data_IF_480790471208
#
_entry.id   IF_480790471208
#
_cell.length_a   1.000
_cell.length_b   1.000
_cell.length_c   1.000
_cell.angle_alpha   90.00
_cell.angle_beta   90.00
_cell.angle_gamma   90.00
#
_symmetry.space_group_name_H-M   'P 1'
#
loop_
_entity.id
_entity.type
_entity.pdbx_description
1 polymer ?
#
# COMPACT_ATOMS: atom_id res chain seq x y z
N UNK A 1 8.95 8.87 8.73
CA UNK A 1 7.85 10.02 8.52
C UNK A 1 6.11 9.49 7.54
N UNK A 2 5.23 9.57 7.82
CA UNK A 2 4.04 9.42 7.13
C UNK A 2 4.17 10.32 5.64
N UNK A 3 3.27 9.30 4.92
CA UNK A 3 3.81 10.90 3.09
C UNK A 3 2.52 9.76 2.31
N UNK A 4 2.11 10.69 1.04
CA UNK A 4 2.14 9.99 -0.07
C UNK A 4 3.21 9.11 -0.76
N UNK A 5 2.38 8.00 -1.42
CA UNK A 5 3.43 7.13 -1.72
C UNK A 5 3.76 7.69 -3.32
N UNK A 6 4.81 7.21 -3.76
CA UNK A 6 5.36 7.87 -5.39
C UNK A 6 5.33 6.38 -6.20
N UNK A 7 5.29 6.70 -7.44
CA UNK A 7 5.70 5.32 -8.28
C UNK A 7 6.76 4.49 -7.89
N UNK A 8 7.73 5.14 -7.46
CA UNK A 8 8.70 4.81 -7.05
C UNK A 8 8.60 3.65 -5.83
N UNK A 9 7.40 3.77 -4.93
CA UNK A 9 7.59 3.16 -4.17
C UNK A 9 6.84 1.65 -4.44
N UNK A 10 6.15 1.68 -6.01
CA UNK A 10 5.11 0.85 -5.73
C UNK A 10 5.90 -0.67 -6.09
N UNK A 11 6.81 -1.22 -6.18
CA UNK A 11 7.70 -2.08 -5.83
C UNK A 11 7.90 -2.98 -4.71
N UNK A 12 8.11 -1.83 -3.57
CA UNK A 12 8.04 -1.58 -2.39
C UNK A 12 7.07 -2.29 -1.38
N UNK A 13 6.23 -1.68 -1.75
CA UNK A 13 4.59 -1.70 -1.53
C UNK A 13 4.19 -3.40 -2.15
N UNK A 14 4.54 -3.85 -3.21
CA UNK A 14 4.13 -4.52 -3.80
C UNK A 14 5.03 -5.85 -3.11
N UNK A 15 5.85 -5.92 -2.48
CA UNK A 15 6.31 -7.03 -1.55
C UNK A 15 5.54 -7.33 -0.25
N UNK A 16 5.91 -5.98 0.43
CA UNK A 16 4.85 -5.82 1.39
C UNK A 16 3.90 -6.65 1.68
N UNK A 17 2.66 -5.96 0.39
CA UNK A 17 1.46 -6.53 0.27
C UNK A 17 1.27 -8.43 -0.17
N UNK A 18 2.37 -8.82 -0.73
CA UNK A 18 2.51 -9.97 -1.44
C UNK A 18 2.96 -10.51 -0.14
N UNK A 19 3.52 -10.23 0.63
CA UNK A 19 4.21 -11.06 2.23
C UNK A 19 3.05 -11.10 2.54
N UNK A 20 1.96 -10.51 3.29
CA UNK A 20 0.97 -10.68 4.19
C UNK A 20 -0.06 -11.58 2.96
N UNK A 21 -0.10 -11.66 1.71
CA UNK A 21 -0.94 -11.99 1.14
C UNK A 21 -0.45 -13.54 1.20
N UNK A 22 0.76 -14.41 0.79
CA UNK A 22 1.22 -15.19 1.19
C UNK A 22 1.01 -16.08 2.40
N UNK A 23 0.74 -15.63 3.13
CA UNK A 23 0.56 -15.87 4.77
C UNK A 23 -1.46 -15.84 4.87
N UNK A 24 -2.35 -15.73 4.24
CA UNK A 24 -3.61 -15.45 3.85
C UNK A 24 -4.22 -14.34 4.48
N UNK A 25 -3.31 -13.31 4.83
CA UNK A 25 -3.86 -12.14 5.51
C UNK A 25 -4.21 -10.76 4.58
N UNK A 26 -3.63 -10.99 3.43
CA UNK A 26 -4.24 -10.20 2.64
C UNK A 26 -4.63 -10.19 1.23
N UNK A 27 -5.06 -10.08 0.35
CA UNK A 27 -5.17 -9.98 -1.23
C UNK A 27 -4.18 -9.57 -2.14
N UNK A 28 -3.67 -10.71 -2.79
CA UNK A 28 -2.08 -10.22 -3.69
C UNK A 28 -2.72 -9.31 -4.46
N UNK A 29 -1.49 -8.49 -4.91
CA UNK A 29 -1.52 -7.44 -5.66
C UNK A 29 -0.13 -7.22 -6.59
N UNK A 30 -0.84 -6.98 -8.27
CA UNK A 30 0.42 -6.75 -9.27
C UNK A 30 0.96 -5.33 -8.95
N UNK A 31 1.81 -6.02 -9.90
CA UNK A 31 2.57 -4.14 -9.35
C UNK A 31 1.92 -3.26 -10.62
N UNK A 32 1.08 -3.45 -11.70
CA UNK A 32 0.43 -2.58 -12.70
C UNK A 32 -0.59 -2.10 -11.01
N UNK A 33 -1.52 -3.32 -10.90
CA UNK A 33 -2.34 -2.48 -9.78
C UNK A 33 -2.22 -0.99 -8.93
N UNK A 34 -1.38 -1.72 -8.61
CA UNK A 34 -0.37 -0.79 -7.22
C UNK A 34 0.16 0.45 -7.91
N UNK A 35 0.54 0.84 -8.85
CA UNK A 35 1.05 1.88 -9.86
C UNK A 35 -0.06 2.55 -10.23
N UNK A 36 -1.25 2.09 -10.81
CA UNK A 36 -2.39 2.58 -11.43
C UNK A 36 -3.30 2.90 -9.98
N UNK A 37 -3.33 2.73 -8.81
CA UNK A 37 -3.63 3.35 -7.71
C UNK A 37 -2.61 3.65 -7.22
N UNK A 38 -1.39 4.44 -7.15
CA UNK A 38 -0.54 4.94 -6.41
C UNK A 38 -1.16 6.10 -5.43
N UNK A 39 -1.78 7.04 -5.51
CA UNK A 39 -2.63 7.93 -5.57
C UNK A 39 -3.24 7.64 -3.86
N UNK A 40 -3.90 6.44 -3.93
CA UNK A 40 -4.42 6.05 -2.91
C UNK A 40 -3.73 5.94 -1.41
N UNK A 41 -2.30 5.18 -1.94
CA UNK A 41 -1.24 4.83 -0.83
C UNK A 41 -0.90 6.25 -0.23
N UNK A 42 -0.53 5.58 1.21
CA UNK A 42 0.33 6.63 2.27
C UNK A 42 1.16 5.19 2.31
N UNK A 43 2.60 5.37 3.20
CA UNK A 43 3.74 5.02 3.46
C UNK A 43 3.92 5.51 4.67
N UNK A 44 4.76 5.16 5.66
CA UNK A 44 5.54 5.47 6.72
C UNK A 44 7.01 5.21 5.97
N UNK A 45 7.77 6.40 6.09
CA UNK A 45 9.17 6.30 5.30
C UNK A 45 10.32 6.20 6.28
N UNK A 46 11.67 5.72 6.55
CA UNK A 46 12.10 5.47 7.51
C UNK A 46 13.53 5.65 7.24
N UNK A 47 14.66 6.00 7.70
CA UNK A 47 15.87 5.65 7.20
C UNK A 47 16.48 4.70 6.51
N UNK A 48 15.81 3.61 7.21
CA UNK A 48 15.89 2.08 6.37
C UNK A 48 14.47 1.77 5.04
N UNK A 49 14.05 2.72 4.95
CA UNK A 49 12.92 2.71 3.55
C UNK A 49 11.34 2.65 4.38
N UNK A 50 10.97 2.55 3.38
CA UNK A 50 9.54 1.93 3.79
C UNK A 50 9.38 1.01 4.70
N UNK A 51 8.66 1.35 6.27
CA UNK A 51 8.60 0.04 6.72
C UNK A 51 6.62 0.23 7.25
N UNK A 52 5.98 0.99 6.49
CA UNK A 52 4.44 0.57 6.62
C UNK A 52 3.58 1.18 5.63
N UNK A 53 2.46 0.58 5.40
CA UNK A 53 2.28 1.32 3.89
C UNK A 53 0.20 1.04 4.76
N UNK A 54 -0.38 1.73 3.81
CA UNK A 54 -1.91 1.89 4.30
C UNK A 54 -2.95 2.54 2.81
N UNK A 55 -3.71 1.63 2.05
CA UNK A 55 -4.51 2.57 0.97
C UNK A 55 -5.76 3.21 1.68
N UNK A 56 -6.23 4.40 1.11
CA UNK A 56 -7.56 4.40 1.21
C UNK A 56 -8.52 4.91 0.03
N UNK A 57 -8.90 4.23 -0.21
CA UNK A 57 -10.03 3.65 -1.56
C UNK A 57 -11.44 4.69 -1.06
N UNK A 58 -11.34 5.86 -2.12
CA UNK A 58 -12.70 6.25 -2.03
C UNK A 58 -13.68 5.19 -3.06
N UNK A 59 -15.02 4.58 -2.95
CA UNK A 59 -15.87 3.52 -2.88
C UNK A 59 -17.06 4.71 -4.01
N UNK A 60 -17.28 5.13 -3.00
CA UNK A 60 -18.64 6.22 -3.83
C UNK A 60 -18.25 7.21 -2.72
N UNK A 61 -19.54 8.88 -2.59
CA UNK A 61 -19.62 9.98 -2.97
C UNK A 61 -19.06 10.25 -0.70
N UNK A 62 -19.80 8.95 -0.33
CA UNK A 62 -19.36 9.06 1.06
C UNK A 62 -19.05 7.63 1.96
N UNK A 63 -18.46 6.96 1.15
CA UNK A 63 -18.07 5.77 1.77
C UNK A 63 -16.18 5.43 1.25
N UNK A 64 -15.67 5.45 1.71
CA UNK A 64 -14.18 4.93 1.64
C UNK A 64 -13.65 3.29 2.37
N UNK A 65 -12.74 2.83 1.81
CA UNK A 65 -12.21 1.87 2.35
C UNK A 65 -10.88 1.80 2.48
N UNK A 66 -10.55 1.32 3.83
CA UNK A 66 -9.23 1.03 4.43
C UNK A 66 -8.45 -0.03 4.01
N UNK A 67 -7.89 -0.25 2.89
CA UNK A 67 -7.00 -1.44 1.96
C UNK A 67 -5.63 -1.54 2.93
N UNK A 68 -5.08 -2.75 2.46
CA UNK A 68 -3.52 -3.30 2.79
C UNK A 68 -2.98 -2.43 3.76
N UNK A 69 -3.56 -2.26 5.05
CA UNK A 69 -2.76 -1.30 6.13
C UNK A 69 -1.93 -2.64 6.33
N UNK A 70 -0.25 -2.48 6.26
CA UNK A 70 0.81 -3.49 6.90
C UNK A 70 2.03 -2.55 7.72
N UNK A 71 2.60 -3.32 8.61
CA UNK A 71 3.48 -2.87 9.52
C UNK A 71 4.75 -3.63 9.30
N UNK A 72 5.62 -3.51 8.96
CA UNK A 72 6.97 -4.71 8.86
C UNK A 72 7.71 -4.43 10.45
#
# INVERSE_FOLDING_TARGET
MIRKARVEDSKKIQEMINFYASKGLMLPRSLSSISEHILDFFVYASDDGIVALVALHVCWEDLAEIRALAVQ
#
